data_IF_293770533985
#
_entry.id   IF_293770533985
#
_cell.length_a   1.000
_cell.length_b   1.000
_cell.length_c   1.000
_cell.angle_alpha   90.00
_cell.angle_beta   90.00
_cell.angle_gamma   90.00
#
_symmetry.space_group_name_H-M   'P 1'
#
loop_
_entity.id
_entity.type
_entity.pdbx_description
1 polymer ?
#
# COMPACT_ATOMS: atom_id res chain seq x y z
N UNK A 1 10.44 12.33 1.08
CA UNK A 1 10.65 11.35 -0.12
C UNK A 1 9.52 11.74 -0.64
N UNK A 2 9.50 12.08 -2.14
CA UNK A 2 7.75 12.14 -2.82
C UNK A 2 7.31 10.85 -3.59
N UNK A 3 6.41 10.70 -3.25
CA UNK A 3 5.71 9.24 -3.98
C UNK A 3 5.74 9.97 -5.36
N UNK A 4 6.50 8.82 -5.94
CA UNK A 4 6.81 9.00 -7.40
C UNK A 4 5.19 8.65 -8.20
N UNK A 5 4.28 9.61 -8.69
CA UNK A 5 3.19 9.19 -9.86
C UNK A 5 3.33 8.34 -10.96
N UNK A 6 4.86 8.43 -11.28
CA UNK A 6 4.95 7.50 -12.44
C UNK A 6 5.11 5.49 -11.98
N UNK A 7 5.60 5.57 -10.45
CA UNK A 7 5.23 4.14 -10.26
C UNK A 7 3.69 3.69 -9.74
N UNK A 8 4.27 3.04 -9.10
CA UNK A 8 2.48 1.77 -8.71
C UNK A 8 2.59 1.63 -7.39
N UNK A 9 2.78 2.53 -5.85
CA UNK A 9 3.05 2.20 -4.77
C UNK A 9 1.90 1.58 -4.19
N UNK A 10 2.83 0.45 -3.41
CA UNK A 10 1.50 -0.15 -2.48
C UNK A 10 1.87 1.01 -0.93
N UNK A 11 0.75 1.06 -0.70
CA UNK A 11 0.81 2.09 0.78
C UNK A 11 0.01 1.15 1.67
N UNK A 12 0.80 1.12 2.73
CA UNK A 12 0.05 0.35 4.09
C UNK A 12 0.15 1.29 5.20
N UNK A 13 -0.82 1.19 5.92
CA UNK A 13 -1.66 1.89 6.98
C UNK A 13 -1.36 0.58 8.10
N UNK A 14 -0.65 0.61 8.74
CA UNK A 14 -0.57 0.03 10.24
C UNK A 14 -0.91 0.61 11.35
N UNK A 15 -2.01 0.15 12.06
CA UNK A 15 -2.41 1.28 13.25
C UNK A 15 -2.37 2.62 13.46
N UNK A 16 -2.81 3.42 11.62
CA UNK A 16 -3.47 4.80 11.61
C UNK A 16 -1.38 5.29 11.49
N UNK A 17 -0.17 4.27 11.51
CA UNK A 17 0.60 4.56 10.66
C UNK A 17 1.14 4.41 9.46
N UNK A 18 1.43 5.43 8.71
CA UNK A 18 1.49 5.38 6.89
C UNK A 18 3.01 4.72 6.63
N UNK A 19 3.53 3.57 5.65
CA UNK A 19 4.37 2.88 5.17
C UNK A 19 4.12 2.46 3.24
N UNK A 20 5.35 2.68 3.18
CA UNK A 20 5.56 2.27 1.54
C UNK A 20 5.62 0.60 2.18
N UNK A 21 4.96 -0.07 1.11
CA UNK A 21 4.91 -2.07 1.08
C UNK A 21 6.47 -1.51 -0.09
N UNK A 22 7.12 -2.23 0.48
CA UNK A 22 9.00 -2.70 0.12
C UNK A 22 8.61 -3.85 -1.30
N UNK A 23 8.05 -4.55 -0.30
CA UNK A 23 7.85 -6.20 -0.76
C UNK A 23 6.88 -7.20 0.02
N UNK A 24 6.78 -8.05 -0.55
CA UNK A 24 5.40 -8.66 0.18
C UNK A 24 5.85 -10.41 -0.30
N UNK A 25 5.62 -11.59 0.68
CA UNK A 25 5.36 -12.50 0.62
C UNK A 25 4.12 -13.49 0.85
N UNK A 26 3.69 -14.22 0.43
CA UNK A 26 2.37 -14.63 1.13
C UNK A 26 2.22 -16.56 0.92
N UNK A 27 2.18 -16.79 2.38
CA UNK A 27 1.39 -18.16 2.61
C UNK A 27 0.01 -18.86 2.59
N UNK A 28 -0.63 -19.15 1.33
CA UNK A 28 -2.08 -20.00 1.55
C UNK A 28 -2.55 -20.08 2.74
N UNK A 29 -3.44 -20.42 3.67
CA UNK A 29 -3.64 -20.62 4.94
C UNK A 29 -5.36 -21.54 4.51
N UNK A 30 -5.52 -22.22 5.65
CA UNK A 30 -6.97 -22.80 5.20
C UNK A 30 -8.53 -21.82 5.44
N UNK A 31 -8.76 -21.44 3.95
CA UNK A 31 -9.72 -20.43 3.70
C UNK A 31 -8.96 -18.84 4.02
N UNK A 32 -7.95 -18.69 4.00
CA UNK A 32 -7.67 -17.36 4.39
C UNK A 32 -5.92 -17.29 3.46
N UNK A 33 -4.64 -16.40 3.80
CA UNK A 33 -3.86 -16.12 3.03
C UNK A 33 -3.03 -15.20 4.31
N UNK A 34 -2.09 -16.03 4.54
CA UNK A 34 -0.59 -14.67 5.16
C UNK A 34 0.22 -14.32 4.60
N UNK A 35 0.08 -12.80 4.91
CA UNK A 35 0.88 -12.02 3.88
C UNK A 35 1.83 -11.31 4.92
N UNK A 36 3.41 -11.40 4.96
CA UNK A 36 4.43 -10.92 5.20
C UNK A 36 4.66 -9.38 4.09
N UNK A 37 4.83 -8.35 5.09
CA UNK A 37 5.05 -7.11 4.12
C UNK A 37 6.74 -6.16 4.93
N UNK A 38 7.21 -6.25 3.54
CA UNK A 38 8.61 -5.65 4.20
C UNK A 38 8.51 -3.91 4.21
N UNK A 39 8.40 -3.15 5.18
CA UNK A 39 7.82 -1.70 5.12
C UNK A 39 9.28 -0.78 5.09
N UNK A 40 8.61 0.14 4.42
CA UNK A 40 9.26 1.08 5.21
C UNK A 40 8.84 2.53 5.44
N UNK A 41 9.49 3.46 6.47
CA UNK A 41 8.43 4.72 6.82
C UNK A 41 9.15 5.76 6.02
N UNK A 42 8.48 6.52 5.13
CA UNK A 42 8.30 7.37 4.44
C UNK A 42 9.37 8.79 5.42
N UNK A 43 8.87 8.90 6.26
CA UNK A 43 9.84 10.05 7.09
C UNK A 43 10.70 9.98 7.34
N UNK A 44 11.20 8.54 8.26
CA UNK A 44 13.08 8.03 8.48
C UNK A 44 13.58 7.64 8.09
N UNK A 45 12.97 7.00 6.99
CA UNK A 45 13.75 5.67 5.69
C UNK A 45 14.00 4.30 6.82
N UNK A 46 13.53 4.19 7.87
CA UNK A 46 13.77 3.57 8.65
C UNK A 46 12.89 1.50 8.37
N UNK A 47 13.35 0.42 8.25
CA UNK A 47 12.90 -0.81 7.30
C UNK A 47 12.05 -0.79 8.71
N UNK A 48 10.71 -1.77 8.04
CA UNK A 48 10.07 -2.30 9.42
C UNK A 48 9.48 -3.71 8.38
N UNK A 49 8.78 -4.69 9.65
CA UNK A 49 7.99 -5.29 8.46
C UNK A 49 6.11 -5.72 9.28
N UNK A 50 5.23 -6.31 8.49
CA UNK A 50 3.80 -6.41 9.38
C UNK A 50 3.33 -7.69 8.84
N UNK A 51 2.86 -8.42 9.30
CA UNK A 51 2.11 -9.86 8.88
C UNK A 51 0.58 -9.42 9.23
N UNK A 52 -0.28 -9.96 8.16
CA UNK A 52 -1.75 -10.08 8.49
C UNK A 52 -2.15 -11.50 7.51
N UNK A 53 -3.46 -12.21 8.20
CA UNK A 53 -4.04 -12.82 8.26
C UNK A 53 -5.11 -12.18 7.43
N UNK A 54 -4.98 -12.43 5.76
CA UNK A 54 -6.21 -11.73 5.02
C UNK A 54 -7.19 -12.66 4.29
N UNK A 55 -7.88 -12.09 3.33
CA UNK A 55 -8.68 -12.97 2.51
C UNK A 55 -8.38 -12.95 1.35
N UNK A 56 -8.14 -14.04 0.60
CA UNK A 56 -7.15 -14.27 -0.65
C UNK A 56 -7.39 -13.46 -1.22
N UNK A 57 -8.69 -12.59 -1.75
CA UNK A 57 -8.86 -11.74 -3.06
C UNK A 57 -7.73 -10.85 -2.71
N UNK A 58 -7.68 -10.09 -1.20
CA UNK A 58 -6.74 -9.18 -1.11
C UNK A 58 -4.82 -9.23 -1.77
N UNK A 59 -4.50 -10.54 -1.96
CA UNK A 59 -3.55 -11.55 -2.71
C UNK A 59 -3.78 -10.94 -3.97
N UNK A 60 -4.98 -12.05 -4.48
CA UNK A 60 -5.61 -11.86 -5.84
C UNK A 60 -4.96 -10.01 -6.69
N UNK A 61 -6.16 -9.28 -5.80
CA UNK A 61 -5.88 -7.90 -6.40
C UNK A 61 -4.47 -7.73 -6.33
N UNK A 62 -3.79 -7.35 -5.28
CA UNK A 62 -2.44 -6.94 -5.07
C UNK A 62 -1.29 -7.43 -6.13
N UNK A 63 -1.55 -8.88 -6.55
CA UNK A 63 -0.74 -9.18 -7.67
C UNK A 63 -1.00 -8.45 -8.86
N UNK A 64 -2.58 -8.78 -9.22
CA UNK A 64 -2.99 -8.00 -10.44
C UNK A 64 -2.26 -6.59 -10.78
N UNK A 65 -2.58 -5.39 -9.24
CA UNK A 65 -1.95 -4.56 -9.44
C UNK A 65 -0.33 -4.55 -9.68
N UNK A 66 0.09 -5.25 -9.14
CA UNK A 66 1.86 -4.97 -9.36
C UNK A 66 2.32 -4.98 -10.67
N UNK A 67 0.70 -6.69 -11.80
CA UNK A 67 1.14 -7.30 -12.91
C UNK A 67 0.31 -6.20 -14.05
N UNK A 68 -0.35 -5.33 -13.46
CA UNK A 68 -0.69 -4.61 -14.31
C UNK A 68 0.19 -3.60 -15.55
N UNK A 69 -0.51 -2.34 -16.00
CA UNK A 69 0.66 -1.55 -16.35
C UNK A 69 -0.27 -0.07 -16.70
N UNK A 70 -1.43 0.15 -16.08
CA UNK A 70 -2.17 1.19 -15.38
C UNK A 70 -1.27 2.28 -13.94
N UNK A 71 -0.40 3.18 -14.40
CA UNK A 71 0.07 4.17 -13.59
C UNK A 71 -0.98 5.17 -13.39
N UNK A 72 -0.50 5.90 -12.15
CA UNK A 72 -1.09 7.32 -11.97
C UNK A 72 -2.16 6.31 -10.58
N UNK A 73 -2.00 5.38 -10.41
CA UNK A 73 -2.81 4.85 -9.12
C UNK A 73 -2.09 3.87 -8.07
N UNK A 74 -2.48 4.20 -6.82
CA UNK A 74 -2.14 3.70 -5.53
C UNK A 74 -3.07 2.55 -5.06
N UNK A 75 -1.99 1.26 -4.57
CA UNK A 75 -3.10 0.36 -3.77
C UNK A 75 -2.92 0.33 -2.55
N UNK A 76 -3.93 0.78 -2.02
CA UNK A 76 -3.86 1.28 -0.41
C UNK A 76 -4.34 0.07 0.84
N UNK A 77 -3.61 -0.31 1.58
CA UNK A 77 -3.99 -1.55 2.33
C UNK A 77 -4.08 -0.87 3.84
N UNK A 78 -4.64 -1.14 5.06
CA UNK A 78 -5.30 -0.66 6.24
C UNK A 78 -5.13 -1.92 7.20
N UNK A 79 -4.20 -2.69 7.69
CA UNK A 79 -4.40 -3.28 8.74
C UNK A 79 -4.65 -2.73 10.48
N UNK A 80 -5.63 -2.74 10.87
CA UNK A 80 -6.51 -2.36 12.43
C UNK A 80 -5.89 -3.73 13.16
N UNK A 81 -4.98 -3.67 14.02
CA UNK A 81 -4.46 -5.12 14.66
C UNK A 81 -5.30 -5.01 16.62
N UNK A 82 -6.10 -3.70 16.12
CA UNK A 82 -6.59 -3.81 17.71
C UNK A 82 -7.70 -4.50 17.40
N UNK A 83 -8.34 -4.42 16.24
CA UNK A 83 -10.00 -4.96 15.36
C UNK A 83 -9.28 -6.55 14.42
N UNK A 84 -8.09 -6.77 14.65
CA UNK A 84 -7.75 -7.28 13.55
C UNK A 84 -8.60 -7.70 12.31
N UNK A 85 -8.77 -6.40 11.63
CA UNK A 85 -9.53 -6.10 10.42
C UNK A 85 -8.30 -5.77 9.22
N UNK A 86 -8.65 -5.90 8.56
CA UNK A 86 -7.83 -5.78 7.11
C UNK A 86 -8.77 -5.23 6.02
N UNK A 87 -8.42 -3.86 5.41
CA UNK A 87 -9.11 -3.06 4.02
C UNK A 87 -7.99 -2.83 3.09
N UNK A 88 -8.53 -3.04 1.73
CA UNK A 88 -7.99 -2.62 0.85
C UNK A 88 -8.66 -1.90 -0.22
N UNK A 89 -7.93 -0.72 -1.78
CA UNK A 89 -8.57 0.05 -1.93
C UNK A 89 -7.58 0.38 -3.15
N UNK A 90 -7.98 0.39 -4.04
CA UNK A 90 -7.36 1.47 -5.31
C UNK A 90 -7.48 2.41 -5.35
N UNK A 91 -6.82 3.85 -5.21
CA UNK A 91 -6.66 4.78 -5.39
C UNK A 91 -6.35 5.48 -7.05
N UNK A 92 -6.59 6.38 -7.31
CA UNK A 92 -6.09 7.42 -8.62
C UNK A 92 -5.24 8.28 -7.49
N UNK A 93 -3.62 8.57 -7.73
CA UNK A 93 -2.83 9.43 -6.91
C UNK A 93 -3.25 10.68 -8.31
N UNK A 94 -3.67 11.62 -7.48
CA UNK A 94 -3.97 13.20 -7.78
C UNK A 94 -2.83 13.32 -8.45
N UNK A 95 -2.50 13.98 -9.65
CA UNK A 95 -1.32 15.28 -10.02
C UNK A 95 -1.81 16.25 -8.70
N UNK A 96 -0.91 16.40 -7.41
CA UNK A 96 -0.72 17.72 -7.11
C UNK A 96 -0.30 18.92 -8.29
N UNK A 97 -1.17 19.16 -9.38
CA UNK A 97 -1.09 20.70 -9.92
C UNK A 97 -1.07 21.60 -9.04
N UNK A 98 0.32 22.14 -8.61
CA UNK A 98 0.43 23.46 -8.07
C UNK A 98 -0.34 24.38 -9.11
N UNK A 99 -1.65 24.73 -8.40
CA UNK A 99 -2.31 25.77 -9.25
C UNK A 99 -1.07 27.04 -8.94
N UNK A 100 -0.64 27.26 -10.52
CA UNK A 100 0.62 28.50 -10.72
C UNK A 100 0.37 30.06 -9.56
N UNK A 101 0.65 30.11 -8.25
CA UNK A 101 0.59 31.37 -7.94
C UNK A 101 0.94 32.28 -9.11
N UNK A 102 -0.23 33.03 -9.97
CA UNK A 102 -0.09 34.30 -10.58
C UNK A 102 0.25 35.36 -9.68
N UNK A 103 1.47 36.19 -9.53
CA UNK A 103 1.06 37.29 -8.94
C UNK A 103 0.83 38.39 -9.54
N UNK A 104 0.11 39.02 -9.59
CA UNK A 104 -0.80 39.88 -10.48
C UNK A 104 0.42 41.31 -10.27
#
# INVERSE_FOLDING_TARGET
MTINANERPVLLSLNGRGFYVLHYSAIPEEGLTRISFDLVDPSTGEGGSAEALVDPKLLKDLNSYNNGTIKGQAFLIWIDTSSNEVRWQLRKTVKSETRGFNPA
#
